data_IF_566604873333
#
_entry.id   IF_566604873333
#
_cell.length_a   1.000
_cell.length_b   1.000
_cell.length_c   1.000
_cell.angle_alpha   90.00
_cell.angle_beta   90.00
_cell.angle_gamma   90.00
#
_symmetry.space_group_name_H-M   'P 1'
#
loop_
_entity.id
_entity.type
_entity.pdbx_description
1 polymer ?
#
# COMPACT_ATOMS: atom_id res chain seq x y z
N UNK A 1 14.01 -5.74 12.85
CA UNK A 1 12.64 -6.22 14.14
C UNK A 1 11.47 -4.87 14.34
N UNK A 2 10.10 -5.64 13.96
CA UNK A 2 9.59 -4.24 13.72
C UNK A 2 7.86 -4.77 14.37
N UNK A 3 8.57 -5.20 15.68
CA UNK A 3 6.99 -5.44 16.94
C UNK A 3 5.95 -4.22 17.55
N UNK A 4 5.30 -4.03 16.84
CA UNK A 4 4.24 -3.08 17.43
C UNK A 4 4.19 -3.63 18.61
N UNK A 5 3.83 -3.04 19.75
CA UNK A 5 3.88 -3.15 21.56
C UNK A 5 2.79 -2.19 21.88
N UNK A 6 1.97 -2.51 22.78
CA UNK A 6 0.96 -1.78 23.49
C UNK A 6 1.43 -1.70 24.98
N UNK A 7 2.09 -1.06 25.60
CA UNK A 7 2.23 -1.00 26.82
C UNK A 7 0.71 -0.84 27.36
N UNK A 8 0.74 -2.15 28.50
CA UNK A 8 -0.15 -3.01 29.13
C UNK A 8 -0.15 -2.34 30.66
N UNK A 9 0.80 -1.63 31.32
CA UNK A 9 0.84 -1.30 32.43
C UNK A 9 2.67 -1.26 32.85
N UNK A 10 3.11 -1.30 34.70
CA UNK A 10 4.43 -1.24 34.92
C UNK A 10 4.08 -2.17 35.94
N UNK A 11 5.13 -3.05 36.05
CA UNK A 11 5.67 -3.47 37.52
C UNK A 11 7.27 -3.26 37.45
N UNK A 12 6.50 -2.57 39.24
CA UNK A 12 7.55 -1.23 39.54
C UNK A 12 7.87 -0.44 38.42
N UNK A 13 9.33 0.09 37.88
CA UNK A 13 9.31 0.87 36.93
C UNK A 13 9.80 -0.04 35.91
N UNK A 14 9.62 -0.92 35.52
CA UNK A 14 9.59 -1.51 34.10
C UNK A 14 8.04 -1.65 33.61
N UNK A 15 8.28 -1.17 31.80
CA UNK A 15 6.98 -1.16 31.13
C UNK A 15 6.70 -2.57 31.04
N UNK A 16 5.32 -3.47 30.96
CA UNK A 16 4.97 -4.47 30.64
C UNK A 16 4.05 -4.04 29.60
N UNK A 17 4.48 -4.88 27.88
CA UNK A 17 4.33 -4.94 26.89
C UNK A 17 2.81 -6.45 26.56
N UNK A 18 2.09 -5.85 25.58
CA UNK A 18 0.94 -6.21 25.42
C UNK A 18 1.68 -6.19 23.75
N UNK A 19 1.87 -7.79 23.03
CA UNK A 19 2.25 -7.98 21.33
C UNK A 19 0.80 -7.79 21.02
N UNK A 20 0.77 -6.77 19.83
CA UNK A 20 -0.06 -6.29 19.06
C UNK A 20 -0.12 -7.55 17.69
N UNK A 21 1.25 -6.66 17.11
CA UNK A 21 1.67 -7.65 15.42
C UNK A 21 2.81 -7.22 15.17
N UNK A 22 3.27 -7.51 14.20
CA UNK A 22 4.55 -7.31 13.65
C UNK A 22 4.30 -6.27 12.58
N UNK A 23 5.18 -5.41 12.89
CA UNK A 23 4.96 -4.00 11.16
C UNK A 23 6.00 -4.90 10.32
N UNK A 24 5.21 -5.92 9.55
CA UNK A 24 6.33 -6.36 8.60
C UNK A 24 6.09 -5.48 6.92
N UNK A 25 7.32 -4.75 6.82
CA UNK A 25 7.50 -3.97 5.63
C UNK A 25 7.36 -4.81 4.40
N UNK A 26 6.58 -4.47 3.85
CA UNK A 26 6.89 -5.69 2.80
C UNK A 26 7.03 -4.51 1.47
N UNK A 27 6.93 -3.25 1.18
CA UNK A 27 7.20 -2.35 0.15
C UNK A 27 8.70 -1.40 0.86
N UNK A 28 9.52 -0.94 0.29
CA UNK A 28 10.53 0.16 0.36
C UNK A 28 11.30 0.43 -0.57
N UNK A 29 11.08 2.08 -0.95
CA UNK A 29 11.92 2.58 -2.01
C UNK A 29 12.25 4.20 -0.96
N UNK A 30 13.72 4.26 -1.15
CA UNK A 30 14.20 5.27 0.00
C UNK A 30 13.87 5.72 0.78
N UNK A 31 13.06 6.24 1.45
CA UNK A 31 12.87 6.87 2.53
C UNK A 31 11.55 5.94 3.31
N UNK A 32 10.66 5.67 2.54
CA UNK A 32 9.17 5.16 2.26
C UNK A 32 9.08 3.63 3.16
N UNK A 33 8.35 3.24 3.57
CA UNK A 33 8.18 2.03 4.51
C UNK A 33 6.67 1.92 4.30
N UNK A 34 5.58 1.22 3.52
CA UNK A 34 4.78 0.45 3.15
C UNK A 34 4.86 -1.04 4.18
N UNK A 35 3.95 -1.33 4.94
CA UNK A 35 3.24 -2.18 5.82
C UNK A 35 2.14 -3.10 5.03
N UNK A 36 2.07 -4.37 4.96
CA UNK A 36 1.07 -5.07 4.92
C UNK A 36 -0.31 -4.74 4.82
N UNK A 37 -0.32 -4.12 6.03
CA UNK A 37 -1.90 -3.79 6.26
C UNK A 37 -2.58 -2.90 5.70
N UNK A 38 -1.32 -1.21 5.62
CA UNK A 38 -1.73 -0.11 4.84
C UNK A 38 -1.71 -0.27 3.51
N UNK A 39 -1.16 -1.56 2.47
CA UNK A 39 -1.25 -1.53 1.29
C UNK A 39 -2.30 -2.59 1.04
N UNK A 40 -2.78 -3.50 1.76
CA UNK A 40 -4.38 -3.70 1.72
C UNK A 40 -5.20 -3.15 1.96
N UNK A 41 -5.30 -2.05 2.75
CA UNK A 41 -6.34 -0.87 3.16
C UNK A 41 -5.91 -0.25 1.87
N UNK A 42 -5.20 0.86 0.98
CA UNK A 42 -5.32 1.12 0.04
C UNK A 42 -5.75 0.31 -1.32
N UNK A 43 -5.27 -1.08 -1.28
CA UNK A 43 -5.61 -1.89 -2.33
C UNK A 43 -7.44 -1.98 -2.89
N UNK A 44 -7.89 -2.08 -1.09
CA UNK A 44 -9.13 -2.25 -0.80
C UNK A 44 -10.17 -1.21 -1.04
N UNK A 45 -9.77 0.52 -0.42
CA UNK A 45 -10.11 1.39 -1.50
C UNK A 45 -10.48 1.55 -2.96
N UNK A 46 -8.93 1.52 -3.43
CA UNK A 46 -9.17 1.35 -5.42
C UNK A 46 -9.39 0.17 -5.81
N UNK A 47 -10.24 -0.58 -5.53
CA UNK A 47 -11.02 -2.12 -6.01
C UNK A 47 -12.33 -1.22 -6.24
N UNK A 48 -13.03 -0.18 -5.24
CA UNK A 48 -14.38 0.24 -5.61
C UNK A 48 -14.54 0.95 -7.01
N UNK A 49 -13.51 1.46 -7.44
CA UNK A 49 -13.52 1.75 -8.70
C UNK A 49 -13.88 0.88 -10.00
N UNK A 50 -13.56 -0.42 -9.73
CA UNK A 50 -14.20 -1.52 -10.50
C UNK A 50 -15.30 -1.97 -10.35
N UNK A 51 -16.10 -1.88 -9.02
CA UNK A 51 -17.39 -2.36 -9.31
C UNK A 51 -18.47 -1.81 -10.10
N UNK A 52 -18.38 -0.39 -10.50
CA UNK A 52 -19.43 -0.07 -12.04
C UNK A 52 -18.96 -0.63 -13.26
N UNK A 53 -18.16 -1.32 -13.41
CA UNK A 53 -17.99 -2.17 -14.57
C UNK A 53 -17.94 -3.85 -14.53
N UNK A 54 -18.30 -4.37 -13.34
CA UNK A 54 -18.78 -5.65 -13.19
C UNK A 54 -17.58 -6.37 -13.37
N UNK A 55 -16.38 -5.57 -12.86
CA UNK A 55 -14.76 -6.40 -12.83
C UNK A 55 -14.59 -6.33 -11.18
N UNK A 56 -13.86 -7.46 -10.84
CA UNK A 56 -13.60 -7.32 -9.25
C UNK A 56 -12.47 -8.02 -9.16
N UNK A 57 -11.33 -7.84 -8.05
CA UNK A 57 -9.95 -8.18 -7.48
C UNK A 57 -10.38 -9.39 -7.47
N UNK A 58 -8.94 -10.25 -8.23
CA UNK A 58 -9.12 -11.88 -7.76
C UNK A 58 -7.94 -12.01 -7.04
N UNK A 59 -7.28 -11.77 -7.12
CA UNK A 59 -5.91 -11.34 -5.94
C UNK A 59 -5.27 -10.20 -6.82
N UNK A 60 -4.03 -10.23 -5.72
CA UNK A 60 -2.95 -9.16 -5.87
C UNK A 60 -1.79 -9.77 -5.08
N UNK A 61 -0.55 -9.17 -5.93
CA UNK A 61 0.85 -9.34 -5.12
C UNK A 61 1.55 -7.45 -5.38
N UNK A 62 2.67 -7.73 -4.97
CA UNK A 62 3.97 -6.18 -4.89
C UNK A 62 5.17 -6.43 -5.08
N UNK A 63 5.36 -5.28 -5.67
CA UNK A 63 7.15 -5.43 -5.29
C UNK A 63 7.42 -4.17 -5.99
N UNK A 64 8.85 -3.63 -5.04
CA UNK A 64 9.27 -2.30 -5.30
C UNK A 64 10.34 -2.27 -6.58
N UNK A 65 10.07 -1.88 -7.84
CA UNK A 65 10.73 -2.04 -8.88
C UNK A 65 11.85 -1.18 -8.57
N UNK A 66 13.37 -1.13 -8.73
CA UNK A 66 14.02 -0.08 -7.95
C UNK A 66 15.53 -0.12 -9.69
N UNK A 67 14.77 -0.58 -10.79
CA UNK A 67 15.35 -1.17 -12.09
C UNK A 67 14.80 0.51 -12.56
N UNK A 68 14.32 1.23 -12.01
CA UNK A 68 14.78 2.73 -12.59
C UNK A 68 14.53 3.92 -11.70
N UNK A 69 15.24 4.92 -12.27
CA UNK A 69 15.32 6.33 -11.46
C UNK A 69 14.42 7.43 -11.38
N UNK A 70 13.43 7.65 -10.61
CA UNK A 70 13.51 7.19 -9.50
C UNK A 70 12.66 5.72 -9.54
N UNK A 71 12.82 4.78 -8.81
CA UNK A 71 12.13 3.55 -8.47
C UNK A 71 10.85 3.71 -8.31
N UNK A 72 9.98 2.54 -8.58
CA UNK A 72 8.24 2.84 -8.10
C UNK A 72 7.48 1.60 -7.52
N UNK A 73 7.02 1.43 -7.10
CA UNK A 73 5.73 0.45 -6.42
C UNK A 73 4.71 -0.44 -7.70
N UNK A 74 5.24 -1.95 -7.84
CA UNK A 74 4.41 -2.16 -9.06
C UNK A 74 3.54 -3.44 -8.02
N UNK A 75 2.09 -3.08 -8.60
CA UNK A 75 1.01 -4.63 -8.12
C UNK A 75 0.38 -5.41 -9.55
N UNK A 76 0.80 -6.56 -8.94
CA UNK A 76 0.31 -7.54 -9.80
C UNK A 76 -0.80 -7.56 -9.44
N UNK A 77 -2.59 -7.45 -10.88
CA UNK A 77 -3.53 -7.78 -10.51
C UNK A 77 -4.14 -8.74 -11.40
N UNK A 78 -5.22 -9.51 -11.10
CA UNK A 78 -5.75 -10.59 -11.47
C UNK A 78 -7.02 -10.21 -11.12
N UNK A 79 -7.85 -10.09 -12.15
CA UNK A 79 -9.45 -9.48 -11.96
C UNK A 79 -9.83 -10.23 -12.88
N UNK A 80 -11.46 -10.64 -12.59
CA UNK A 80 -12.25 -10.86 -13.52
C UNK A 80 -12.61 -10.23 -14.36
N UNK A 81 -13.14 -10.58 -15.50
CA UNK A 81 -13.03 -10.09 -16.84
C UNK A 81 -13.97 -8.79 -16.50
N UNK A 82 -13.53 -7.96 -17.37
CA UNK A 82 -15.29 -6.58 -16.97
C UNK A 82 -16.23 -7.27 -18.26
N UNK A 83 -17.23 -6.61 -17.90
CA UNK A 83 -18.20 -6.61 -19.13
C UNK A 83 -18.01 -6.84 -20.35
N UNK A 84 -18.55 -7.81 -21.55
CA UNK A 84 -18.27 -7.98 -22.86
C UNK A 84 -18.02 -7.10 -23.55
N UNK A 85 -18.64 -5.79 -23.18
CA UNK A 85 -18.85 -4.02 -24.38
C UNK A 85 -17.80 -3.39 -23.58
N UNK A 86 -16.82 -3.27 -22.88
CA UNK A 86 -16.70 -2.59 -22.06
C UNK A 86 -15.45 -2.08 -23.03
N UNK A 87 -15.47 0.22 -23.39
CA UNK A 87 -14.53 0.49 -23.85
C UNK A 87 -13.19 0.61 -23.25
N UNK A 88 -12.46 0.28 -23.88
CA UNK A 88 -11.02 0.29 -23.35
C UNK A 88 -10.31 1.38 -22.90
N UNK A 89 -10.96 2.67 -23.93
CA UNK A 89 -10.54 4.16 -22.90
C UNK A 89 -11.39 4.03 -21.80
N UNK A 90 -12.67 3.15 -21.30
CA UNK A 90 -12.99 3.69 -20.21
C UNK A 90 -11.91 2.90 -19.22
N UNK A 91 -11.61 1.56 -19.89
CA UNK A 91 -10.62 0.39 -18.75
C UNK A 91 -9.91 0.86 -18.47
N UNK A 92 -9.03 2.04 -19.58
CA UNK A 92 -7.78 2.74 -19.21
C UNK A 92 -7.60 3.70 -18.17
N UNK A 93 -8.85 4.30 -17.78
CA UNK A 93 -9.25 5.24 -17.32
C UNK A 93 -9.51 4.54 -15.73
N UNK A 94 -10.29 3.58 -15.80
CA UNK A 94 -10.79 3.15 -14.30
C UNK A 94 -9.53 2.58 -13.63
N UNK A 95 -8.08 2.26 -14.55
CA UNK A 95 -7.11 1.74 -14.27
C UNK A 95 -6.26 2.85 -13.53
N UNK A 96 -6.40 3.78 -14.14
CA UNK A 96 -5.57 4.75 -14.01
C UNK A 96 -5.56 5.53 -12.11
N UNK A 97 -7.26 5.62 -12.32
CA UNK A 97 -7.81 5.86 -11.02
C UNK A 97 -7.45 5.14 -9.79
N UNK A 98 -7.50 3.64 -10.11
CA UNK A 98 -7.58 2.49 -9.26
C UNK A 98 -5.36 2.81 -8.65
N UNK A 99 -5.21 2.84 -9.96
CA UNK A 99 -3.58 3.59 -9.34
C UNK A 99 -3.07 4.79 -8.48
N UNK A 100 -3.91 5.89 -8.89
CA UNK A 100 -3.63 7.09 -7.74
C UNK A 100 -4.95 6.96 -6.76
N UNK A 101 -5.60 5.85 -6.35
CA UNK A 101 -6.30 5.81 -5.21
C UNK A 101 -6.06 4.98 -4.21
N UNK A 102 -4.74 3.99 -4.64
CA UNK A 102 -3.56 3.20 -4.19
C UNK A 102 -2.61 4.81 -3.44
N UNK A 103 -2.35 5.22 -4.67
CA UNK A 103 -1.43 6.13 -3.84
C UNK A 103 -1.99 7.13 -2.67
N UNK A 104 -3.39 7.29 -2.71
CA UNK A 104 -3.67 8.45 -1.53
C UNK A 104 -4.06 7.81 -0.91
N UNK A 105 -4.18 6.43 -0.42
CA UNK A 105 -4.30 5.40 0.17
C UNK A 105 -3.20 5.21 1.19
N UNK A 106 -1.87 5.66 0.87
CA UNK A 106 -0.70 5.31 1.22
C UNK A 106 -0.49 6.26 2.12
N UNK A 107 0.48 6.39 3.74
CA UNK A 107 0.70 7.51 4.61
C UNK A 107 0.93 7.92 3.87
N UNK A 108 1.88 9.26 4.70
CA UNK A 108 1.92 10.61 4.45
C UNK A 108 3.60 11.00 3.88
N UNK A 109 4.16 10.16 4.19
CA UNK A 109 6.06 9.55 3.76
C UNK A 109 5.89 9.32 1.96
N UNK A 110 5.21 7.79 1.86
CA UNK A 110 4.97 7.72 0.71
C UNK A 110 4.46 8.99 -0.24
N UNK A 111 3.31 9.34 0.22
CA UNK A 111 3.15 10.59 -0.45
C UNK A 111 4.24 12.17 -0.50
N UNK A 112 4.70 11.94 0.65
CA UNK A 112 5.98 13.43 0.37
C UNK A 112 6.63 12.74 -0.75
N UNK A 113 7.54 11.02 -0.21
CA UNK A 113 8.17 10.76 -1.73
C UNK A 113 7.81 11.20 -2.87
N UNK A 114 6.83 11.05 -3.33
CA UNK A 114 6.22 10.90 -4.60
C UNK A 114 5.67 12.38 -5.54
N UNK A 115 5.39 13.24 -4.12
CA UNK A 115 4.96 14.51 -4.91
C UNK A 115 5.79 15.52 -4.31
N UNK A 116 6.73 15.92 -3.46
CA UNK A 116 7.86 16.91 -3.05
C UNK A 116 8.84 16.50 -3.41
N UNK A 117 9.53 15.70 -2.60
CA UNK A 117 10.91 14.66 -2.77
C UNK A 117 11.42 13.86 -4.35
N UNK A 118 9.93 13.87 -4.86
CA UNK A 118 10.50 12.76 -5.88
C UNK A 118 10.93 11.80 -6.40
N UNK A 119 11.55 11.72 -4.86
CA UNK A 119 12.39 9.98 -4.99
C UNK A 119 11.65 8.76 -4.80
N UNK A 120 10.25 8.84 -4.91
CA UNK A 120 9.81 7.39 -5.41
C UNK A 120 8.67 8.04 -6.71
N UNK A 121 8.65 6.95 -7.73
CA UNK A 121 7.60 7.00 -9.45
C UNK A 121 6.31 7.12 -8.97
N UNK A 122 5.67 7.29 -10.28
CA UNK A 122 4.22 6.68 -10.20
C UNK A 122 3.88 5.24 -9.96
N UNK A 123 3.19 4.92 -9.04
CA UNK A 123 2.65 3.05 -8.62
C UNK A 123 2.35 2.36 -10.11
N UNK A 124 2.72 1.49 -10.05
CA UNK A 124 2.50 0.98 -11.07
C UNK A 124 1.04 -0.56 -11.25
N UNK A 125 0.19 -0.56 -11.90
CA UNK A 125 -0.94 -2.03 -11.53
C UNK A 125 -0.52 -2.50 -12.86
N UNK A 126 0.14 -3.77 -13.02
CA UNK A 126 0.24 -4.78 -13.91
C UNK A 126 -1.16 -5.59 -13.96
N UNK A 127 -2.09 -5.60 -14.72
CA UNK A 127 -3.15 -6.16 -14.89
C UNK A 127 -2.64 -7.53 -15.40
N UNK A 128 -2.71 -9.00 -14.97
CA UNK A 128 -2.15 -10.28 -15.60
C UNK A 128 -3.18 -11.21 -16.00
N UNK A 129 -3.15 -11.73 -17.06
CA UNK A 129 -4.16 -13.00 -17.57
C UNK A 129 -4.36 -13.58 -16.23
N UNK A 130 -5.84 -14.53 -16.32
CA UNK A 130 -6.28 -15.38 -15.49
C UNK A 130 -5.75 -16.20 -15.31
N UNK A 131 -5.52 -16.98 -13.84
CA UNK A 131 -4.54 -18.35 -13.49
C UNK A 131 -3.30 -18.28 -13.24
N UNK A 132 -2.46 -16.55 -13.21
CA UNK A 132 -1.48 -15.69 -13.35
C UNK A 132 -1.01 -16.55 -12.21
N UNK A 133 -1.99 -15.87 -10.91
CA UNK A 133 -1.35 -16.62 -9.05
C UNK A 133 -1.80 -18.04 -9.49
N UNK A 134 -2.43 -18.67 -9.76
CA UNK A 134 -2.14 -20.38 -9.74
C UNK A 134 -0.88 -20.64 -10.56
N UNK A 135 -0.04 -20.34 -11.52
CA UNK A 135 1.09 -20.24 -11.60
C UNK A 135 2.28 -20.00 -10.68
N UNK A 136 1.55 -19.03 -10.04
CA UNK A 136 2.52 -18.09 -9.40
C UNK A 136 2.44 -18.96 -7.61
N UNK A 137 1.58 -20.20 -7.59
CA UNK A 137 1.40 -20.99 -6.45
C UNK A 137 2.44 -22.42 -6.69
N UNK A 138 2.31 -22.78 -8.21
CA UNK A 138 2.70 -23.66 -8.63
C UNK A 138 4.45 -23.14 -8.20
N UNK A 139 5.01 -22.31 -8.47
CA UNK A 139 6.08 -21.89 -8.45
C UNK A 139 6.71 -22.21 -6.90
N UNK A 140 5.82 -21.47 -6.13
CA UNK A 140 6.21 -21.49 -4.62
C UNK A 140 5.96 -22.79 -4.09
N UNK A 141 4.81 -23.83 -4.66
CA UNK A 141 5.22 -25.45 -4.18
C UNK A 141 6.40 -25.83 -4.35
N UNK A 142 6.49 -25.93 -5.82
CA UNK A 142 7.96 -26.38 -6.24
C UNK A 142 9.58 -25.98 -5.68
N UNK A 143 9.19 -24.51 -5.04
CA UNK A 143 9.99 -24.21 -4.04
C UNK A 143 9.97 -24.48 -2.55
N UNK A 144 8.89 -25.73 -2.34
CA UNK A 144 8.58 -26.14 -0.96
C UNK A 144 7.61 -25.71 -0.18
N UNK A 145 6.93 -24.82 -0.62
CA UNK A 145 5.62 -24.37 -0.09
C UNK A 145 4.55 -25.27 -0.01
N UNK A 146 3.93 -25.62 1.15
CA UNK A 146 2.89 -26.75 1.24
C UNK A 146 1.77 -25.73 0.74
N UNK A 147 1.24 -27.11 -0.13
CA UNK A 147 -0.22 -26.74 -1.33
C UNK A 147 -1.25 -26.11 -0.22
N UNK A 148 -1.32 -26.93 1.04
CA UNK A 148 -2.94 -27.05 2.05
C UNK A 148 -2.50 -25.77 2.73
N UNK A 149 -1.12 -25.66 3.32
CA UNK A 149 -1.12 -23.93 3.63
C UNK A 149 -0.65 -22.73 2.65
N UNK A 150 -0.96 -22.62 1.76
CA UNK A 150 -0.18 -21.69 0.54
C UNK A 150 -1.23 -20.67 1.19
N UNK A 151 -0.50 -19.06 1.02
CA UNK A 151 -0.83 -17.79 0.82
C UNK A 151 -0.40 -16.76 0.07
N UNK A 152 -1.05 -16.65 -1.43
CA UNK A 152 -0.42 -15.61 -1.81
C UNK A 152 0.33 -14.23 -0.69
N UNK A 153 1.54 -14.47 -1.35
CA UNK A 153 2.63 -12.95 -0.79
C UNK A 153 2.13 -11.89 -1.25
N UNK A 154 1.60 -11.07 -0.43
CA UNK A 154 1.34 -9.38 -0.58
C UNK A 154 2.53 -9.02 -1.13
N UNK A 155 3.81 -9.11 -1.13
CA UNK A 155 4.96 -8.51 -2.06
C UNK A 155 5.86 -10.00 -2.45
N UNK A 156 6.48 -10.23 -3.20
CA UNK A 156 7.10 -10.70 -3.88
C UNK A 156 8.70 -10.10 -4.40
N UNK A 157 9.88 -11.00 -3.83
CA UNK A 157 11.29 -10.44 -3.88
C UNK A 157 12.14 -11.42 -4.97
N UNK A 158 11.86 -12.75 -5.03
CA UNK A 158 12.11 -13.67 -5.90
C UNK A 158 12.24 -12.69 -7.79
N UNK A 159 13.24 -13.37 -8.21
CA UNK A 159 13.68 -12.71 -9.61
C UNK A 159 12.45 -13.31 -10.32
N UNK A 160 12.31 -15.09 -9.98
CA UNK A 160 11.22 -16.01 -10.62
C UNK A 160 9.63 -15.66 -10.44
N UNK A 161 9.54 -15.32 -9.34
CA UNK A 161 8.39 -15.03 -9.40
C UNK A 161 7.53 -13.57 -9.62
N UNK A 162 8.88 -12.68 -9.84
CA UNK A 162 8.36 -11.69 -10.89
C UNK A 162 8.00 -11.87 -12.43
N UNK A 163 9.28 -12.65 -12.78
CA UNK A 163 9.24 -13.48 -14.18
C UNK A 163 7.95 -14.26 -14.22
N UNK A 164 7.62 -14.99 -13.77
CA UNK A 164 6.08 -15.70 -13.68
C UNK A 164 4.95 -14.77 -14.14
N UNK A 165 4.82 -13.97 -13.29
CA UNK A 165 3.84 -13.20 -13.55
C UNK A 165 3.97 -11.65 -14.72
N UNK A 166 5.13 -11.54 -14.51
CA UNK A 166 5.58 -10.37 -15.82
C UNK A 166 5.28 -11.20 -16.86
N UNK A 167 5.35 -12.15 -17.43
CA UNK A 167 5.16 -13.15 -19.08
C UNK A 167 3.34 -12.97 -19.03
N UNK A 168 2.60 -12.74 -17.92
CA UNK A 168 1.60 -12.75 -17.80
C UNK A 168 0.85 -11.44 -18.01
N UNK A 169 1.43 -10.54 -17.77
CA UNK A 169 1.00 -9.64 -17.91
C UNK A 169 0.27 -8.79 -19.79
N UNK A 170 -1.15 -7.88 -19.39
CA UNK A 170 -1.85 -8.20 -20.71
C UNK A 170 -2.06 -6.50 -20.45
N UNK A 171 -1.78 -5.77 -19.32
CA UNK A 171 -2.37 -4.31 -19.31
C UNK A 171 -1.14 -3.70 -18.70
N UNK A 172 -0.92 -2.95 -18.48
CA UNK A 172 0.12 -1.87 -17.69
C UNK A 172 -0.23 -0.60 -17.46
N UNK A 173 -0.70 -0.33 -15.85
CA UNK A 173 -1.71 1.21 -16.26
C UNK A 173 -0.46 1.87 -14.90
N UNK A 174 -0.35 3.53 -14.99
CA UNK A 174 0.36 4.24 -14.22
C UNK A 174 -0.74 5.19 -13.54
N UNK A 175 -0.42 5.52 -12.35
CA UNK A 175 -1.00 6.88 -11.59
C UNK A 175 -0.97 8.25 -12.69
N UNK A 176 -1.55 8.83 -13.27
CA UNK A 176 -1.93 9.93 -13.99
C UNK A 176 -1.64 11.41 -12.79
N UNK A 177 -2.07 11.13 -11.72
CA UNK A 177 -1.66 12.49 -10.56
C UNK A 177 -1.05 11.95 -9.48
N UNK A 178 -0.73 13.22 -9.00
CA UNK A 178 0.01 12.93 -7.89
C UNK A 178 -0.66 13.42 -6.32
N UNK A 179 -0.07 12.33 -5.59
CA UNK A 179 -1.08 12.10 -4.00
C UNK A 179 -0.66 13.74 -4.09
N UNK A 180 -1.72 13.92 -2.58
CA UNK A 180 -1.96 15.12 -1.91
C UNK A 180 -1.11 14.76 -0.96
N UNK A 181 0.18 15.80 -0.88
CA UNK A 181 0.61 15.43 0.85
C UNK A 181 0.80 17.61 0.97
N UNK A 182 0.87 17.21 2.28
CA UNK A 182 0.98 18.82 2.89
C UNK A 182 1.43 18.72 4.33
N UNK A 183 2.80 19.16 4.59
CA UNK A 183 3.65 19.38 5.77
C UNK A 183 2.30 19.31 7.06
N UNK A 184 2.73 18.74 8.36
CA UNK A 184 2.19 18.63 9.29
C UNK A 184 2.41 20.22 9.87
N UNK A 185 1.38 21.07 9.73
CA UNK A 185 1.50 22.20 10.35
C UNK A 185 1.26 22.19 11.84
N UNK A 186 2.89 22.17 12.88
CA UNK A 186 2.79 22.11 13.76
C UNK A 186 2.24 23.28 14.93
N UNK A 187 1.08 24.18 14.38
CA UNK A 187 0.42 25.39 14.80
C UNK A 187 -1.09 25.21 15.50
N UNK A 188 -1.57 24.03 16.44
CA UNK A 188 -2.97 24.50 16.84
C UNK A 188 -1.97 23.69 18.56
N UNK A 189 -1.51 23.34 19.01
CA UNK A 189 -1.42 23.07 20.53
C UNK A 189 -0.61 23.96 20.94
N UNK A 190 -1.44 25.07 21.78
CA UNK A 190 -0.76 26.01 22.58
C UNK A 190 -0.98 27.30 22.52
N UNK A 191 -2.85 27.52 22.28
CA UNK A 191 -3.02 28.72 22.77
C UNK A 191 -4.52 28.12 24.23
N UNK A 192 -3.85 27.76 24.78
CA UNK A 192 -4.86 28.15 26.04
C UNK A 192 -4.26 29.13 26.81
N UNK A 193 -5.11 30.37 26.60
CA UNK A 193 -5.01 31.57 27.38
C UNK A 193 -5.00 31.42 29.07
N UNK A 194 -3.85 31.27 29.37
CA UNK A 194 -4.22 31.99 31.27
C UNK A 194 -5.10 32.66 31.55
N UNK A 195 -6.02 32.74 31.37
CA UNK A 195 -6.61 34.03 32.18
C UNK A 195 -6.32 34.01 33.88
N UNK A 196 -5.41 35.20 34.03
CA UNK A 196 -5.51 35.28 35.85
C UNK A 196 -6.38 36.42 35.72
N UNK A 197 -7.23 35.54 36.98
CA UNK A 197 -7.88 36.20 37.64
C UNK A 197 -7.53 35.40 39.60
N UNK A 198 -7.03 36.46 39.79
CA UNK A 198 -7.11 36.83 41.07
C UNK A 198 -6.56 37.80 41.94
N UNK A 199 -6.81 39.11 41.53
CA UNK A 199 -5.97 40.24 42.65
C UNK A 199 -7.36 41.04 43.40
N UNK A 200 -7.61 40.10 44.43
CA UNK A 200 -8.57 40.38 45.35
C UNK A 200 -7.78 40.59 46.67
N UNK A 201 -8.13 42.13 46.58
CA UNK A 201 -8.37 43.58 48.03
C UNK A 201 -8.43 42.23 49.31
N UNK A 202 -6.99 42.88 50.33
CA UNK A 202 -7.63 42.61 51.49
C UNK A 202 -7.49 43.87 52.29
N UNK A 203 -8.45 44.14 52.67
CA UNK A 203 -8.90 45.19 53.64
C UNK A 203 -8.85 44.53 55.45
#
# INVERSE_FOLDING_TARGET
MGDVLRVAGFKNQAPMFNFLRRKNVVLSIDSDKTDEAELHAAVSGAVQHLAPFGASLVEYTSYADAGTIPGHYVLFWELTPPAADSDEAVVHRVMEACCAEVEAGLDAVYRRCRSRDRSVGALEIRVVSPGAFDALMDLCVSHGSSVNQYKTPRCIKHPDAIAVLEVRVVGRFFSDTVPHWEPFNVVDAGAATVTDADAGTAS
#
